data_IF_054437078762
#
_entry.id   IF_054437078762
#
_cell.length_a   1.000
_cell.length_b   1.000
_cell.length_c   1.000
_cell.angle_alpha   90.00
_cell.angle_beta   90.00
_cell.angle_gamma   90.00
#
_symmetry.space_group_name_H-M   'P 1'
#
loop_
_entity.id
_entity.type
_entity.pdbx_description
1 polymer ?
#
# COMPACT_ATOMS: atom_id res chain seq x y z
N UNK A 1 1.52 27.49 0.80
CA UNK A 1 1.83 27.19 2.17
C UNK A 1 1.84 26.04 2.98
N UNK A 2 2.77 25.36 3.66
CA UNK A 2 3.36 24.48 4.07
C UNK A 2 2.56 23.96 5.53
N UNK A 3 1.53 23.34 5.37
CA UNK A 3 0.52 23.15 6.93
C UNK A 3 1.00 21.53 7.78
N UNK A 4 0.91 22.29 9.17
CA UNK A 4 0.86 20.78 10.28
C UNK A 4 -0.60 20.14 10.24
N UNK A 5 -1.03 18.92 10.05
CA UNK A 5 -2.21 18.36 10.20
C UNK A 5 -2.16 18.21 12.12
N UNK A 6 -3.21 18.42 12.23
CA UNK A 6 -3.68 18.29 13.76
C UNK A 6 -2.48 17.23 14.80
N UNK A 7 -1.65 16.20 14.39
CA UNK A 7 -1.19 15.78 14.71
C UNK A 7 0.03 16.11 15.20
N UNK A 8 0.69 17.19 14.51
CA UNK A 8 1.71 17.87 14.13
C UNK A 8 2.44 17.64 12.87
N UNK A 9 2.25 16.39 12.06
CA UNK A 9 3.41 16.03 11.13
C UNK A 9 3.30 16.92 9.61
N UNK A 10 4.38 17.27 9.24
CA UNK A 10 4.40 18.03 7.96
C UNK A 10 3.97 16.93 6.80
N UNK A 11 3.11 17.22 6.56
CA UNK A 11 2.80 16.56 4.90
C UNK A 11 3.42 16.81 3.59
N UNK A 12 3.26 18.21 3.12
CA UNK A 12 3.97 18.65 1.81
C UNK A 12 4.13 20.51 2.55
N UNK A 13 4.38 20.73 0.71
CA UNK A 13 4.36 22.16 0.26
C UNK A 13 3.77 22.07 -0.68
N UNK A 14 2.09 22.43 -0.65
CA UNK A 14 1.28 21.88 -1.52
C UNK A 14 0.34 23.39 -1.72
N UNK A 15 0.09 23.34 -3.11
CA UNK A 15 -1.13 24.32 -3.29
C UNK A 15 -2.79 23.93 -2.45
N UNK A 16 -3.33 24.89 -2.75
CA UNK A 16 -5.38 24.68 -1.75
C UNK A 16 -5.42 23.90 -2.72
N UNK A 17 -5.26 23.33 -3.85
CA UNK A 17 -6.25 22.25 -4.59
C UNK A 17 -5.50 20.54 -4.60
N UNK A 18 -4.13 21.11 -4.04
CA UNK A 18 -3.82 19.57 -3.32
C UNK A 18 -4.76 18.55 -2.57
N UNK A 19 -4.29 17.40 -3.55
CA UNK A 19 -5.15 16.42 -2.75
C UNK A 19 -3.81 15.13 -2.22
N UNK A 20 -4.74 14.88 -0.92
CA UNK A 20 -3.73 13.77 -0.30
C UNK A 20 -4.39 12.34 -0.74
N UNK A 21 -3.53 11.18 -0.15
CA UNK A 21 -4.34 10.20 -0.04
C UNK A 21 -3.47 9.47 1.48
N UNK A 22 -4.34 8.95 1.78
CA UNK A 22 -4.61 8.64 3.38
C UNK A 22 -4.72 6.94 3.60
N UNK A 23 -3.75 5.89 4.19
CA UNK A 23 -4.21 4.57 4.12
C UNK A 23 -3.84 4.07 4.86
N UNK A 24 -4.75 3.61 6.02
CA UNK A 24 -4.44 2.90 7.29
C UNK A 24 -4.08 0.94 7.25
N UNK A 25 -3.58 0.99 8.17
CA UNK A 25 -3.36 -0.34 8.63
C UNK A 25 -4.06 -1.38 8.22
N UNK A 26 -5.91 -1.29 8.38
CA UNK A 26 -6.50 -2.55 7.97
C UNK A 26 -6.66 -2.48 6.22
N UNK A 27 -6.13 -1.74 5.59
CA UNK A 27 -6.76 -1.30 4.24
C UNK A 27 -7.21 -0.27 3.71
N UNK A 28 -7.98 0.37 4.56
CA UNK A 28 -8.97 1.27 3.99
C UNK A 28 -7.95 2.81 3.24
N UNK A 29 -8.48 3.29 2.43
CA UNK A 29 -7.89 4.48 2.00
C UNK A 29 -8.73 5.51 1.54
N UNK A 30 -8.45 6.70 1.64
CA UNK A 30 -9.56 7.69 1.31
C UNK A 30 -8.53 8.63 0.73
N UNK A 31 -8.97 9.76 -0.18
CA UNK A 31 -8.67 11.01 -1.48
C UNK A 31 -9.29 11.81 -0.64
N UNK A 32 -8.37 12.79 -0.08
CA UNK A 32 -9.35 14.55 0.28
C UNK A 32 -8.37 15.47 0.35
N UNK A 33 -8.80 16.45 0.24
CA UNK A 33 -8.01 18.19 0.08
C UNK A 33 -7.15 18.02 1.27
N UNK A 34 -6.23 18.48 1.44
CA UNK A 34 -5.17 18.81 2.45
C UNK A 34 -5.67 19.99 3.47
N UNK A 35 -6.29 20.62 3.22
CA UNK A 35 -7.57 21.46 4.01
C UNK A 35 -8.00 21.60 4.79
N UNK A 36 -8.36 19.32 4.74
CA UNK A 36 -9.83 19.27 5.66
C UNK A 36 -9.24 18.46 6.96
N UNK A 37 -9.66 18.41 7.45
CA UNK A 37 -9.30 17.69 8.78
C UNK A 37 -10.24 16.87 9.25
N UNK A 38 -10.92 16.04 8.55
CA UNK A 38 -11.96 15.49 9.28
C UNK A 38 -11.87 13.52 8.61
N UNK A 39 -10.78 13.64 7.94
CA UNK A 39 -10.45 12.47 7.01
C UNK A 39 -10.33 11.23 7.98
N UNK A 40 -9.73 11.37 8.72
CA UNK A 40 -8.95 10.58 9.99
C UNK A 40 -9.23 9.04 10.14
N UNK A 41 -8.71 7.83 9.89
CA UNK A 41 -7.72 6.80 10.21
C UNK A 41 -7.13 6.77 11.44
N UNK A 42 -7.55 5.78 11.87
CA UNK A 42 -6.85 5.47 12.97
C UNK A 42 -5.71 4.07 11.75
N UNK A 43 -4.85 4.58 13.06
CA UNK A 43 -3.67 3.65 12.62
C UNK A 43 -2.83 3.80 10.84
N UNK A 44 -2.58 4.78 10.68
CA UNK A 44 -2.56 5.55 9.25
C UNK A 44 -0.64 4.57 9.13
N UNK A 45 -0.88 4.48 7.83
CA UNK A 45 0.63 3.78 7.66
C UNK A 45 1.23 4.36 6.53
N UNK A 46 0.34 5.64 5.80
CA UNK A 46 1.14 5.84 4.56
C UNK A 46 0.05 7.22 4.59
N UNK A 47 0.81 8.33 4.08
CA UNK A 47 0.00 9.40 3.73
C UNK A 47 1.24 10.26 2.95
N UNK A 48 0.74 10.95 1.41
CA UNK A 48 1.17 10.94 0.60
C UNK A 48 0.22 12.02 -0.38
N UNK A 49 0.93 13.08 -1.13
CA UNK A 49 0.19 13.76 -2.28
C UNK A 49 -0.43 12.89 -2.98
N UNK A 50 -1.51 13.24 -3.63
CA UNK A 50 -2.20 12.37 -4.70
C UNK A 50 -2.52 13.73 -5.91
N UNK A 51 -2.02 13.22 -7.10
CA UNK A 51 -2.46 13.65 -8.14
C UNK A 51 -3.22 12.55 -8.86
N UNK A 52 -3.90 13.34 -9.48
CA UNK A 52 -5.16 12.74 -10.41
C UNK A 52 -4.67 12.45 -11.79
N UNK A 53 -3.81 13.12 -12.56
CA UNK A 53 -3.07 13.18 -13.73
C UNK A 53 -2.04 12.14 -13.41
N UNK A 54 -1.56 11.74 -12.58
CA UNK A 54 -0.27 11.25 -12.08
C UNK A 54 -0.75 9.36 -12.90
N UNK A 55 0.46 9.14 -13.96
CA UNK A 55 0.21 8.06 -14.43
C UNK A 55 1.06 6.53 -13.82
N UNK A 56 1.64 7.45 -12.91
CA UNK A 56 2.77 6.32 -13.03
C UNK A 56 3.19 5.74 -12.21
N UNK A 57 2.34 6.41 -10.78
CA UNK A 57 2.55 5.81 -9.25
C UNK A 57 1.97 4.64 -9.37
N UNK A 58 2.73 3.64 -8.78
CA UNK A 58 2.69 2.23 -8.74
C UNK A 58 2.24 1.69 -6.82
N UNK A 59 1.73 1.09 -6.16
CA UNK A 59 1.80 0.66 -5.05
C UNK A 59 1.95 -0.44 -5.16
N UNK A 60 3.01 -0.87 -4.05
CA UNK A 60 3.52 -2.09 -3.85
C UNK A 60 3.00 -2.47 -2.81
N UNK A 61 1.93 -3.53 -2.71
CA UNK A 61 1.79 -4.21 -1.34
C UNK A 61 1.26 -6.03 -1.18
N UNK A 62 1.73 -6.10 0.43
CA UNK A 62 1.58 -7.50 0.90
C UNK A 62 0.60 -7.24 1.96
N UNK A 63 -0.79 -8.24 1.83
CA UNK A 63 -1.86 -7.75 2.96
C UNK A 63 -2.31 -9.17 3.11
N UNK A 64 -2.39 -9.58 4.56
CA UNK A 64 -3.13 -10.83 5.09
C UNK A 64 -4.78 -10.54 4.82
N UNK A 65 -5.43 -11.63 4.29
CA UNK A 65 -6.78 -11.54 4.20
C UNK A 65 -7.43 -11.71 5.81
N UNK A 66 -8.13 -11.50 6.33
CA UNK A 66 -8.57 -11.75 7.75
C UNK A 66 -9.48 -13.06 7.68
N UNK A 67 -10.45 -13.11 6.88
CA UNK A 67 -10.95 -14.32 6.67
C UNK A 67 -10.68 -15.82 6.66
N UNK A 68 -9.56 -15.82 5.95
CA UNK A 68 -8.56 -16.85 5.65
C UNK A 68 -6.96 -17.06 6.11
N UNK A 69 -6.42 -16.06 6.90
CA UNK A 69 -5.07 -15.61 6.80
C UNK A 69 -4.04 -16.06 5.97
N UNK A 70 -4.96 -15.71 4.50
CA UNK A 70 -3.76 -16.37 3.34
C UNK A 70 -3.23 -14.79 3.15
N UNK A 71 -1.78 -14.83 2.84
CA UNK A 71 -1.45 -13.49 2.26
C UNK A 71 -0.96 -13.04 0.84
N UNK A 72 -1.20 -12.39 0.41
CA UNK A 72 -1.09 -11.84 -1.05
C UNK A 72 -0.75 -10.73 -1.07
N UNK A 73 0.04 -10.46 -2.30
CA UNK A 73 0.50 -9.69 -3.26
C UNK A 73 0.04 -9.31 -4.33
N UNK A 74 0.23 -7.95 -4.58
CA UNK A 74 -0.51 -7.15 -5.44
C UNK A 74 0.56 -5.86 -5.85
N UNK A 75 0.09 -5.46 -7.08
CA UNK A 75 0.55 -3.76 -7.85
C UNK A 75 -0.70 -3.63 -7.96
N UNK A 76 -0.74 -2.18 -7.75
CA UNK A 76 -1.99 -1.43 -7.90
C UNK A 76 -2.02 0.53 -8.73
N UNK A 77 -2.58 0.77 -9.29
CA UNK A 77 -2.69 1.90 -9.64
C UNK A 77 -3.87 2.47 -9.58
N UNK A 78 -3.95 3.59 -8.67
CA UNK A 78 -5.33 4.11 -8.00
C UNK A 78 -5.71 5.24 -8.99
N UNK A 79 -6.95 5.18 -9.57
CA UNK A 79 -7.58 5.44 -10.76
C UNK A 79 -9.50 5.57 -10.46
N UNK A 80 -9.60 6.91 -11.10
CA UNK A 80 -11.51 6.82 -11.04
C UNK A 80 -11.73 6.74 -9.62
N UNK A 81 -11.13 7.68 -8.77
CA UNK A 81 -11.92 7.69 -7.72
C UNK A 81 -12.30 8.74 -6.88
N UNK A 82 -13.35 8.96 -5.77
CA UNK A 82 -14.06 9.91 -5.56
C UNK A 82 -13.54 10.50 -4.24
N UNK A 83 -13.34 11.54 -4.36
CA UNK A 83 -12.93 12.51 -3.06
C UNK A 83 -13.80 12.14 -1.81
N UNK A 84 -13.26 12.00 -0.57
CA UNK A 84 -13.84 11.34 0.93
C UNK A 84 -14.42 10.54 0.48
N UNK A 85 -14.74 9.40 -0.28
CA UNK A 85 -14.97 8.00 -0.26
C UNK A 85 -14.25 7.08 0.34
N UNK A 86 -14.17 6.05 1.39
CA UNK A 86 -13.30 5.04 1.36
C UNK A 86 -13.39 3.94 0.48
N UNK A 87 -12.42 3.40 0.40
CA UNK A 87 -11.76 2.31 -0.64
C UNK A 87 -11.03 1.26 -0.06
N UNK A 88 -10.81 -0.05 -0.44
CA UNK A 88 -10.43 -1.12 0.05
C UNK A 88 -9.10 -1.24 -0.90
N UNK A 89 -7.78 -1.38 0.10
CA UNK A 89 -6.95 -2.09 -1.07
C UNK A 89 -6.89 -3.68 -0.86
N UNK A 90 -7.02 -4.29 0.56
CA UNK A 90 -7.70 -5.58 0.94
C UNK A 90 -9.18 -6.07 0.62
N UNK A 91 -9.51 -6.80 0.14
CA UNK A 91 -10.93 -7.38 -0.08
C UNK A 91 -12.02 -7.03 1.00
N UNK A 92 -11.10 -6.58 1.83
CA UNK A 92 -13.01 -5.75 2.42
C UNK A 92 -13.00 -6.99 3.87
N UNK A 93 -12.67 -7.97 4.33
CA UNK A 93 -12.97 -8.85 5.25
C UNK A 93 -12.28 -8.15 6.30
N UNK A 94 -13.02 -8.73 7.55
CA UNK A 94 -12.67 -8.48 9.19
C UNK A 94 -11.64 -9.01 9.14
N UNK A 95 -11.09 -8.01 9.95
CA UNK A 95 -9.41 -8.60 9.92
C UNK A 95 -8.29 -8.40 9.25
N UNK A 96 -8.67 -8.00 7.95
CA UNK A 96 -7.34 -7.95 6.72
C UNK A 96 -6.92 -6.97 7.55
N UNK A 97 -5.25 -6.67 7.19
CA UNK A 97 -4.30 -5.95 7.41
C UNK A 97 -3.30 -6.00 6.68
N UNK A 98 -2.40 -4.74 6.09
CA UNK A 98 -1.63 -4.37 5.20
C UNK A 98 -0.51 -4.75 5.84
N UNK A 99 0.77 -5.95 5.31
CA UNK A 99 1.66 -5.67 6.15
C UNK A 99 2.93 -5.21 5.55
N UNK A 100 2.63 -4.73 4.22
CA UNK A 100 3.77 -4.50 3.84
C UNK A 100 3.43 -3.31 2.96
N UNK A 101 3.50 -2.20 2.74
CA UNK A 101 3.22 -1.07 1.50
C UNK A 101 3.87 0.39 0.58
N UNK A 102 4.21 0.07 -0.26
CA UNK A 102 5.56 1.13 -1.26
C UNK A 102 4.38 1.97 -2.08
N UNK A 103 4.75 3.40 -2.13
CA UNK A 103 3.96 4.09 -3.19
C UNK A 103 5.69 4.53 -3.74
N UNK A 104 5.00 4.23 -5.08
CA UNK A 104 6.64 4.00 -6.25
C UNK A 104 5.69 5.10 -7.58
N UNK A 105 6.81 6.39 -7.42
CA UNK A 105 6.13 7.15 -8.28
C UNK A 105 7.16 6.91 -9.80
N UNK A 106 7.47 6.18 -10.11
CA UNK A 106 8.01 5.52 -11.05
C UNK A 106 7.75 4.18 -12.17
N UNK A 107 6.83 3.65 -11.27
CA UNK A 107 6.36 2.28 -11.05
C UNK A 107 7.99 1.20 -11.18
N UNK A 108 8.63 1.76 -9.97
CA UNK A 108 9.22 0.65 -9.28
C UNK A 108 8.81 -0.85 -8.76
N UNK A 109 9.92 -1.67 -8.23
CA UNK A 109 9.15 -2.53 -8.31
C UNK A 109 10.28 -3.50 -6.93
N UNK A 110 10.07 -3.33 -6.15
CA UNK A 110 11.57 -3.70 -5.22
C UNK A 110 10.96 -5.11 -4.87
N UNK A 111 12.13 -5.55 -4.12
CA UNK A 111 11.95 -7.00 -3.77
C UNK A 111 12.55 -6.85 -2.33
N UNK A 112 11.67 -8.09 -1.61
CA UNK A 112 11.35 -8.03 -0.10
C UNK A 112 11.92 -9.49 0.36
N UNK A 113 12.25 -9.58 1.88
CA UNK A 113 12.55 -10.78 2.70
C UNK A 113 11.29 -10.46 3.50
N UNK A 114 10.40 -11.40 3.63
CA UNK A 114 9.56 -12.20 4.54
C UNK A 114 10.12 -13.29 5.34
N UNK A 115 9.72 -12.92 6.70
CA UNK A 115 10.11 -13.82 7.43
C UNK A 115 8.44 -13.89 8.38
N UNK A 116 8.34 -15.96 8.23
CA UNK A 116 7.37 -16.41 8.57
C UNK A 116 7.46 -16.69 10.43
N UNK A 117 6.47 -16.76 11.05
CA UNK A 117 6.61 -17.23 12.69
C UNK A 117 6.64 -18.54 12.26
N UNK A 118 7.52 -19.11 13.40
CA UNK A 118 7.87 -20.70 13.57
C UNK A 118 7.07 -21.00 13.87
N UNK A 119 6.24 -22.70 12.95
CA UNK A 119 5.64 -23.17 13.01
C UNK A 119 6.03 -25.03 12.89
N UNK A 120 5.21 -26.06 13.16
CA UNK A 120 5.44 -27.08 13.81
C UNK A 120 6.38 -28.14 12.47
N UNK A 121 5.54 -27.29 11.15
CA UNK A 121 5.68 -28.21 10.26
C UNK A 121 6.28 -27.07 8.86
N UNK A 122 6.81 -26.08 9.39
CA UNK A 122 7.34 -25.08 8.75
C UNK A 122 8.63 -25.46 8.29
N UNK A 123 9.12 -25.89 7.51
CA UNK A 123 10.76 -25.90 7.63
C UNK A 123 11.31 -24.72 6.53
N UNK A 124 11.24 -23.74 5.78
CA UNK A 124 11.49 -22.36 5.74
C UNK A 124 10.90 -21.35 6.23
N UNK A 125 11.75 -20.31 7.31
CA UNK A 125 11.55 -20.07 7.62
C UNK A 125 11.37 -18.05 6.94
N UNK A 126 12.22 -18.38 5.91
CA UNK A 126 12.81 -17.06 5.50
C UNK A 126 12.20 -17.28 3.85
N UNK A 127 11.98 -16.49 2.97
CA UNK A 127 11.60 -16.33 1.79
C UNK A 127 11.66 -15.24 1.12
N UNK A 128 11.67 -14.75 -0.39
CA UNK A 128 12.02 -13.71 -0.63
C UNK A 128 10.91 -13.35 -1.85
N UNK A 129 10.27 -11.59 -1.56
CA UNK A 129 9.34 -11.87 -2.85
C UNK A 129 9.86 -10.45 -3.75
N UNK A 130 10.08 -10.84 -5.38
CA UNK A 130 10.05 -10.04 -6.04
C UNK A 130 9.08 -9.20 -6.79
N UNK A 131 8.97 -8.35 -6.90
CA UNK A 131 7.20 -7.56 -7.04
C UNK A 131 7.27 -7.16 -8.31
N UNK A 132 8.99 -7.03 -9.00
CA UNK A 132 8.86 -7.10 -9.98
C UNK A 132 7.68 -8.36 -10.95
N UNK A 133 7.58 -9.36 -10.64
CA UNK A 133 7.27 -10.73 -11.35
C UNK A 133 5.43 -10.05 -11.19
N UNK A 134 4.59 -9.65 -10.78
CA UNK A 134 3.51 -9.11 -10.28
C UNK A 134 3.22 -7.97 -11.90
N UNK A 135 2.11 -8.40 -12.07
CA UNK A 135 1.36 -7.51 -13.08
C UNK A 135 0.76 -6.34 -12.36
N UNK A 136 1.00 -4.78 -12.93
CA UNK A 136 0.31 -4.24 -12.87
C UNK A 136 -1.13 -4.15 -12.82
N UNK A 137 -2.24 -3.66 -11.69
CA UNK A 137 -3.70 -4.26 -12.39
C UNK A 137 -4.28 -3.25 -11.43
N UNK A 138 -5.64 -2.87 -11.89
CA UNK A 138 -6.75 -2.14 -11.13
C UNK A 138 -6.55 -2.29 -9.60
N UNK A 139 -6.99 -1.02 -8.64
CA UNK A 139 -7.01 -0.88 -6.99
C UNK A 139 -8.04 -2.24 -6.73
N UNK A 140 -8.85 -2.40 -7.39
CA UNK A 140 -10.01 -3.69 -7.08
C UNK A 140 -9.07 -4.69 -7.19
N UNK A 141 -8.04 -4.84 -7.24
CA UNK A 141 -7.42 -6.53 -7.97
C UNK A 141 -7.27 -6.90 -6.69
N UNK A 142 -7.45 -8.63 -6.81
CA UNK A 142 -7.03 -9.18 -5.21
C UNK A 142 -5.52 -9.28 -4.98
N UNK A 143 -4.93 -9.73 -6.05
CA UNK A 143 -3.45 -9.67 -6.32
C UNK A 143 -3.00 -11.56 -6.14
N UNK A 144 -1.76 -11.94 -5.96
CA UNK A 144 -1.28 -12.74 -5.71
C UNK A 144 -0.67 -13.83 -4.56
N UNK A 145 -1.43 -15.02 -4.18
CA UNK A 145 -0.71 -15.36 -3.00
C UNK A 145 0.34 -15.78 -2.91
N UNK A 146 0.98 -15.19 -1.87
CA UNK A 146 2.48 -15.33 -1.14
C UNK A 146 2.72 -16.20 -0.58
N UNK A 147 1.58 -16.71 0.45
CA UNK A 147 2.02 -17.60 1.32
C UNK A 147 0.91 -17.64 2.28
N UNK A 148 0.19 -18.98 2.53
CA UNK A 148 -0.59 -19.21 3.38
C UNK A 148 -0.19 -19.52 5.36
N UNK A 149 1.18 -19.12 5.54
CA UNK A 149 1.82 -19.20 6.41
C UNK A 149 1.96 -17.20 7.20
N UNK A 150 1.56 -17.60 8.44
CA UNK A 150 1.75 -16.46 9.27
C UNK A 150 2.94 -15.69 8.64
N UNK A 151 3.27 -14.19 8.97
CA UNK A 151 3.93 -13.35 8.59
C UNK A 151 4.61 -12.79 9.77
N UNK A 152 5.74 -12.68 10.33
CA UNK A 152 6.26 -12.59 10.98
C UNK A 152 6.66 -10.98 10.98
N UNK A 153 7.06 -11.03 10.15
CA UNK A 153 7.83 -9.48 9.19
C UNK A 153 8.37 -9.22 8.05
N UNK A 154 8.26 -8.07 7.62
CA UNK A 154 8.76 -7.80 5.95
C UNK A 154 9.92 -6.80 6.07
N UNK A 155 10.38 -7.18 5.10
CA UNK A 155 11.95 -6.30 5.22
C UNK A 155 12.65 -5.55 3.93
N UNK A 156 12.94 -4.81 3.41
CA UNK A 156 13.59 -4.77 2.22
C UNK A 156 14.72 -5.40 1.67
N UNK A 157 14.59 -6.28 0.87
CA UNK A 157 15.55 -6.98 0.08
C UNK A 157 16.60 -6.09 -0.92
N UNK A 158 15.92 -5.38 -1.60
CA UNK A 158 16.79 -4.88 -2.55
C UNK A 158 15.95 -3.66 -3.73
N UNK A 159 16.23 -2.15 -3.77
CA UNK A 159 15.57 -1.56 -3.98
C UNK A 159 15.22 -1.87 -5.49
N UNK A 160 13.34 -1.05 -5.86
CA UNK A 160 13.37 -1.98 -7.14
C UNK A 160 13.64 -0.56 -8.60
N UNK A 161 13.73 -1.21 -9.79
CA UNK A 161 13.52 0.04 -10.85
C UNK A 161 12.63 -0.51 -11.73
N UNK A 162 12.12 0.86 -12.41
CA UNK A 162 11.23 1.01 -12.92
C UNK A 162 10.83 0.18 -13.89
N UNK A 163 9.33 -0.88 -13.92
CA UNK A 163 8.96 -1.63 -14.86
C UNK A 163 8.16 -1.02 -15.76
N UNK A 164 7.85 0.09 -15.88
CA UNK A 164 7.08 1.04 -16.73
C UNK A 164 8.03 1.50 -17.69
N UNK A 165 7.29 1.85 -19.13
CA UNK A 165 8.11 2.53 -20.13
C UNK A 165 8.14 4.00 -20.03
N UNK A 166 8.87 4.57 -20.90
CA UNK A 166 8.90 5.78 -21.17
C UNK A 166 9.17 7.05 -19.73
N UNK A 167 9.71 6.72 -19.12
CA UNK A 167 10.38 7.58 -17.78
C UNK A 167 10.82 8.90 -18.23
#
# INVERSE_FOLDING_TARGET
NLKRDDAGEFICDCSDISEIIAISKDGHYKISKITEKSFFFTDLIYVGVFDRGDTRTVYNAIYKDGKTGVNFAKRFSITSVTKDKEYDITMGTPGSAILWLTANHNGEAESVKIRFKQQKKLKKLIDEYDFSTLAIKGRTSRGNIVSKHTIQSIQLKSLGVSTISGK
#
